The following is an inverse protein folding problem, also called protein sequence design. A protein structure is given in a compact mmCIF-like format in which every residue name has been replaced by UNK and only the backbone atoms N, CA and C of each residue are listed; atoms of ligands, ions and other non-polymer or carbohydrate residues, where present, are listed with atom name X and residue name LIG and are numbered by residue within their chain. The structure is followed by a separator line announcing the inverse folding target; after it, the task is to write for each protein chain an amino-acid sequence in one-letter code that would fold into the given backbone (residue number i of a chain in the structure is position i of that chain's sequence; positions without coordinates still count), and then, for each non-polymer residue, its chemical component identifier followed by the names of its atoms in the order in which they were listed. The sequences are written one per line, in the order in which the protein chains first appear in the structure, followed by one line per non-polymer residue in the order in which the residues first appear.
data_IF_737208262467
#
_entry.id   IF_737208262467
#
_cell.length_a   1.000
_cell.length_b   1.000
_cell.length_c   1.000
_cell.angle_alpha   90.00
_cell.angle_beta   90.00
_cell.angle_gamma   90.00
#
_symmetry.space_group_name_H-M   'P 1'
#
loop_
_entity.id
_entity.type
_entity.pdbx_description
1 polymer ?
#
# COMPACT_ATOMS: atom_id res chain seq x y z
N UNK A 1 -8.29 0.13 19.48
CA UNK A 1 -7.23 -0.25 18.11
C UNK A 1 -7.74 0.38 16.55
N UNK A 2 -6.69 1.22 16.26
CA UNK A 2 -7.29 1.85 15.11
C UNK A 2 -7.77 1.05 13.76
N UNK A 3 -8.80 1.52 13.54
CA UNK A 3 -8.88 0.22 11.96
C UNK A 3 -8.56 1.05 11.13
N UNK A 4 -7.66 0.53 9.77
CA UNK A 4 -7.37 0.37 8.53
C UNK A 4 -8.54 0.94 7.56
N UNK A 5 -8.54 1.96 7.29
CA UNK A 5 -9.57 3.01 6.34
C UNK A 5 -8.96 2.15 4.65
N UNK A 6 -10.70 2.10 3.63
CA UNK A 6 -10.10 1.92 2.70
C UNK A 6 -10.50 3.42 1.73
N UNK A 7 -9.26 4.54 1.47
CA UNK A 7 -9.93 5.40 0.80
C UNK A 7 -10.44 5.50 -0.44
N UNK A 8 -9.75 4.77 -1.17
CA UNK A 8 -10.32 5.08 -3.03
C UNK A 8 -12.30 4.85 -2.46
N UNK A 9 -12.52 3.82 -1.95
CA UNK A 9 -13.97 3.67 -2.08
C UNK A 9 -14.58 4.96 -1.35
N UNK A 10 -14.41 5.57 -1.09
CA UNK A 10 -14.62 7.02 -0.20
C UNK A 10 -14.54 8.22 -0.86
N UNK A 11 -13.38 8.14 -2.28
CA UNK A 11 -12.97 9.05 -2.86
C UNK A 11 -13.37 9.73 -4.17
N UNK A 12 -13.35 11.01 -4.67
CA UNK A 12 -13.66 10.74 -5.87
C UNK A 12 -12.23 10.73 -6.81
N UNK A 13 -12.66 9.98 -7.55
CA UNK A 13 -11.79 9.31 -8.51
C UNK A 13 -11.99 10.05 -10.10
N UNK A 14 -10.99 10.74 -10.61
CA UNK A 14 -11.04 11.77 -11.66
C UNK A 14 -9.33 11.02 -12.55
N UNK A 15 -9.63 10.54 -13.48
CA UNK A 15 -8.63 9.47 -14.60
C UNK A 15 -8.46 11.18 -15.40
N UNK A 16 -6.88 10.55 -16.29
CA UNK A 16 -6.82 11.89 -16.84
C UNK A 16 -7.71 11.54 -18.95
N UNK A 17 -7.73 10.29 -18.95
CA UNK A 17 -8.88 9.74 -20.06
C UNK A 17 -9.53 8.73 -19.75
N UNK A 18 -10.68 8.48 -20.68
CA UNK A 18 -11.81 7.33 -20.37
C UNK A 18 -12.14 6.81 -21.65
N UNK A 19 -12.22 5.65 -21.50
CA UNK A 19 -12.14 5.10 -23.05
C UNK A 19 -13.84 5.05 -23.14
N UNK A 20 -15.13 5.57 -23.62
CA UNK A 20 -16.17 5.08 -22.98
C UNK A 20 -16.69 4.32 -24.11
N UNK A 21 -15.77 4.20 -25.76
CA UNK A 21 -16.50 2.87 -26.36
C UNK A 21 -15.90 1.54 -26.40
N UNK A 22 -15.04 1.70 -25.14
CA UNK A 22 -14.21 0.29 -24.79
C UNK A 22 -15.78 -0.53 -24.66
N UNK A 23 -15.28 -2.29 -24.74
CA UNK A 23 -15.94 -2.91 -24.18
C UNK A 23 -15.92 -3.91 -23.03
N UNK A 24 -16.10 -2.61 -21.51
CA UNK A 24 -16.23 -2.78 -20.67
C UNK A 24 -18.06 -2.58 -20.53
N UNK A 25 -18.44 -3.88 -19.41
CA UNK A 25 -19.93 -3.69 -18.61
C UNK A 25 -20.34 -3.06 -18.03
N UNK A 26 -21.19 -2.13 -17.61
CA UNK A 26 -22.02 -1.23 -17.09
C UNK A 26 -22.54 -0.55 -17.50
N UNK A 27 -22.99 0.47 -17.29
CA UNK A 27 -23.56 1.37 -17.93
C UNK A 27 -22.88 3.19 -18.35
N UNK A 28 -21.85 2.85 -17.20
CA UNK A 28 -20.35 4.24 -16.78
C UNK A 28 -19.10 3.52 -17.89
N UNK A 29 -19.69 2.21 -18.85
CA UNK A 29 -18.52 1.98 -19.63
C UNK A 29 -17.18 2.42 -19.69
N UNK A 30 -16.30 1.46 -18.85
CA UNK A 30 -14.92 1.84 -18.88
C UNK A 30 -14.44 3.47 -17.76
N UNK A 31 -15.16 3.77 -17.23
CA UNK A 31 -14.94 4.91 -16.08
C UNK A 31 -14.35 4.59 -15.42
N UNK A 32 -13.78 5.50 -14.71
CA UNK A 32 -13.15 5.49 -13.19
C UNK A 32 -13.65 5.13 -12.04
N UNK A 33 -15.10 4.93 -11.86
CA UNK A 33 -15.85 4.55 -11.22
C UNK A 33 -16.08 2.93 -11.34
N UNK A 34 -16.17 2.45 -12.34
CA UNK A 34 -15.79 1.10 -12.36
C UNK A 34 -14.42 0.17 -11.99
N UNK A 35 -13.18 1.00 -11.25
CA UNK A 35 -12.25 0.46 -10.36
C UNK A 35 -12.93 0.04 -9.28
N UNK A 36 -12.38 -1.13 -8.88
CA UNK A 36 -13.14 -2.07 -7.76
C UNK A 36 -12.13 -1.46 -6.54
N UNK A 37 -13.01 -1.15 -5.48
CA UNK A 37 -12.05 -0.64 -3.97
C UNK A 37 -12.20 -2.23 -2.80
N UNK A 38 -12.55 -3.17 -3.02
CA UNK A 38 -12.85 -4.63 -2.29
C UNK A 38 -12.38 -5.85 -3.28
N UNK A 39 -10.88 -6.59 -2.28
CA UNK A 39 -10.53 -7.17 -2.81
C UNK A 39 -10.57 -8.55 -2.42
N UNK A 40 -11.75 -8.59 -1.80
CA UNK A 40 -12.49 -9.81 -1.39
C UNK A 40 -13.56 -10.87 -2.20
N UNK A 41 -14.32 -10.13 -2.60
CA UNK A 41 -15.79 -11.20 -2.99
C UNK A 41 -15.69 -11.62 -4.66
N UNK A 42 -15.46 -10.78 -5.47
CA UNK A 42 -15.97 -10.10 -7.01
C UNK A 42 -14.93 -10.82 -7.86
N UNK A 43 -13.56 -11.87 -7.82
CA UNK A 43 -12.86 -11.82 -9.02
C UNK A 43 -13.12 -12.88 -9.77
N UNK A 44 -14.56 -12.77 -10.16
CA UNK A 44 -15.51 -13.16 -11.26
C UNK A 44 -16.27 -11.64 -11.91
N UNK A 45 -16.43 -10.65 -11.41
CA UNK A 45 -16.91 -9.69 -12.09
C UNK A 45 -15.73 -8.76 -13.16
N UNK A 46 -14.81 -9.78 -13.81
CA UNK A 46 -13.78 -8.21 -14.15
C UNK A 46 -14.12 -7.85 -15.49
N UNK A 47 -15.72 -7.57 -15.66
CA UNK A 47 -16.05 -6.77 -16.63
C UNK A 47 -16.34 -5.12 -16.17
N UNK A 48 -16.19 -4.74 -15.08
CA UNK A 48 -16.10 -3.73 -14.54
C UNK A 48 -14.61 -3.12 -14.45
N UNK A 49 -14.30 -2.29 -14.80
CA UNK A 49 -12.75 -1.56 -15.41
C UNK A 49 -12.48 -0.28 -15.66
N UNK A 50 -11.66 0.06 -15.28
CA UNK A 50 -11.37 1.84 -16.03
C UNK A 50 -10.39 1.15 -16.99
N UNK A 51 -10.24 1.86 -18.27
CA UNK A 51 -9.30 2.01 -19.43
C UNK A 51 -9.65 3.47 -20.08
N UNK A 52 -8.42 3.74 -19.98
CA UNK A 52 -7.47 5.15 -21.18
C UNK A 52 -8.25 4.83 -22.50
N UNK A 53 -8.27 6.03 -23.03
CA UNK A 53 -8.69 6.09 -24.84
C UNK A 53 -7.07 5.87 -24.96
N UNK A 54 -7.54 4.83 -26.01
CA UNK A 54 -6.32 4.55 -26.98
C UNK A 54 -5.65 6.07 -27.58
N UNK A 55 -4.51 5.88 -27.36
CA UNK A 55 -3.04 7.06 -27.51
C UNK A 55 -2.15 6.63 -28.28
N UNK A 56 -1.97 7.50 -29.86
CA UNK A 56 -0.43 6.98 -30.27
C UNK A 56 0.42 7.61 -29.66
N UNK A 57 0.28 8.57 -29.10
CA UNK A 57 1.54 9.57 -28.42
C UNK A 57 1.87 8.27 -27.13
N UNK A 58 1.54 8.15 -26.51
CA UNK A 58 1.76 7.11 -25.33
C UNK A 58 1.60 8.21 -23.97
N UNK A 59 0.88 9.27 -23.76
CA UNK A 59 0.90 9.99 -22.82
C UNK A 59 1.24 9.25 -21.52
N UNK A 60 1.70 9.87 -20.50
CA UNK A 60 1.70 9.58 -18.90
C UNK A 60 -0.24 9.28 -19.03
N UNK A 61 -0.91 8.40 -17.99
CA UNK A 61 -2.23 8.43 -17.76
C UNK A 61 -2.24 8.21 -16.24
N UNK A 62 -2.87 9.00 -15.87
CA UNK A 62 -3.30 8.96 -14.29
C UNK A 62 -4.72 9.03 -13.85
N UNK A 63 -5.01 8.20 -12.33
CA UNK A 63 -6.14 8.34 -11.47
C UNK A 63 -5.62 8.87 -10.68
N UNK A 64 -6.12 10.56 -9.96
CA UNK A 64 -6.34 11.32 -9.17
C UNK A 64 -7.56 10.78 -8.12
N UNK A 65 -7.24 10.51 -7.39
CA UNK A 65 -8.28 10.43 -5.52
C UNK A 65 -8.53 11.26 -4.61
N UNK A 66 -9.34 12.05 -4.57
CA UNK A 66 -9.24 13.14 -3.51
C UNK A 66 -10.71 12.98 -2.37
N UNK A 67 -10.18 12.97 -1.02
CA UNK A 67 -11.48 12.69 -0.40
C UNK A 67 -10.96 13.79 1.10
N UNK A 68 -12.30 13.87 2.08
CA UNK A 68 -12.21 15.09 2.83
C UNK A 68 -11.84 15.09 4.18
N UNK A 69 -11.23 13.53 4.72
CA UNK A 69 -10.30 13.86 5.98
C UNK A 69 -9.13 13.32 5.98
N UNK A 70 -8.30 13.79 6.66
CA UNK A 70 -6.85 13.72 6.32
C UNK A 70 -6.39 12.48 7.12
N UNK A 71 -5.67 11.30 6.18
CA UNK A 71 -4.73 9.91 6.77
C UNK A 71 -3.43 10.49 6.64
N UNK A 72 -2.81 9.00 7.78
CA UNK A 72 -1.46 8.81 7.37
C UNK A 72 -1.63 7.43 5.96
N UNK A 73 -1.23 7.31 5.28
CA UNK A 73 -1.16 6.29 4.24
C UNK A 73 -0.27 5.21 5.04
N UNK A 74 -0.93 4.21 4.81
CA UNK A 74 -0.21 2.94 5.60
C UNK A 74 0.35 1.96 3.45
N UNK A 75 -0.76 1.96 3.06
CA UNK A 75 -0.40 0.75 1.87
C UNK A 75 -1.10 1.03 0.59
N UNK A 76 -0.92 0.72 -0.82
CA UNK A 76 -1.72 0.89 -1.60
C UNK A 76 -1.34 -0.73 -2.52
N UNK A 77 -2.52 -1.11 -3.35
CA UNK A 77 -2.62 -2.01 -4.27
C UNK A 77 -3.21 -1.79 -5.90
N UNK A 78 -2.72 -2.21 -6.72
CA UNK A 78 -3.44 -2.12 -7.95
C UNK A 78 -3.19 -3.70 -8.97
N UNK A 79 -4.67 -3.80 -9.04
CA UNK A 79 -4.68 -4.93 -10.10
C UNK A 79 -4.94 -4.19 -11.49
N UNK A 80 -4.10 -4.77 -12.35
CA UNK A 80 -3.99 -4.44 -13.71
C UNK A 80 -5.15 -5.10 -14.33
N UNK A 81 -5.13 -4.33 -15.83
CA UNK A 81 -6.20 -5.27 -16.39
C UNK A 81 -5.21 -5.84 -17.57
N UNK A 82 -5.47 -7.00 -18.67
CA UNK A 82 -4.26 -7.43 -19.42
C UNK A 82 -3.65 -6.24 -20.30
N UNK A 83 -4.18 -4.84 -20.41
CA UNK A 83 -3.26 -4.07 -21.81
C UNK A 83 -2.34 -3.65 -20.23
N UNK A 84 -2.44 -3.17 -18.92
CA UNK A 84 -1.60 -2.55 -18.10
C UNK A 84 -0.25 -3.40 -17.84
N UNK A 85 -0.58 -4.71 -17.88
CA UNK A 85 0.86 -5.62 -17.98
C UNK A 85 1.86 -4.94 -19.64
N UNK A 86 1.36 -5.57 -20.44
CA UNK A 86 1.60 -5.14 -21.91
C UNK A 86 2.26 -3.75 -22.31
N UNK A 87 1.61 -2.53 -21.26
CA UNK A 87 2.06 -1.02 -21.96
C UNK A 87 2.56 -0.29 -20.75
N UNK A 88 2.80 -1.17 -19.65
CA UNK A 88 3.77 -0.64 -18.30
C UNK A 88 5.28 -0.99 -18.19
N UNK A 89 5.43 -2.10 -19.28
CA UNK A 89 6.51 -2.86 -19.81
C UNK A 89 6.88 -4.22 -18.86
N UNK A 90 6.16 -5.15 -19.30
CA UNK A 90 5.92 -6.00 -18.67
C UNK A 90 7.26 -7.55 -18.11
N UNK A 91 8.46 -6.56 -17.73
CA UNK A 91 9.54 -7.57 -17.29
C UNK A 91 10.18 -7.04 -15.83
N UNK A 92 10.02 -5.37 -15.78
CA UNK A 92 10.61 -4.89 -15.10
C UNK A 92 10.03 -5.50 -13.23
N UNK A 93 11.27 -5.81 -12.27
CA UNK A 93 10.77 -6.29 -10.91
C UNK A 93 10.24 -5.02 -9.96
N UNK A 94 10.50 -3.75 -10.61
CA UNK A 94 9.49 -2.41 -10.01
C UNK A 94 8.87 -2.07 -10.86
N UNK A 95 7.76 -1.38 -10.43
CA UNK A 95 6.31 -0.70 -10.74
C UNK A 95 6.97 0.26 -11.73
N UNK A 96 6.27 0.87 -13.00
CA UNK A 96 7.08 1.89 -13.57
C UNK A 96 5.55 2.99 -13.41
N UNK A 97 4.86 3.06 -12.29
CA UNK A 97 4.26 3.78 -11.57
C UNK A 97 4.86 4.60 -10.56
N UNK A 98 4.51 6.14 -10.55
CA UNK A 98 4.51 7.28 -9.70
C UNK A 98 3.53 7.53 -8.82
N UNK A 99 3.53 7.57 -7.54
CA UNK A 99 2.34 7.66 -6.54
C UNK A 99 3.06 9.47 -6.26
N UNK A 100 1.85 9.97 -6.05
CA UNK A 100 2.41 11.73 -5.35
C UNK A 100 0.87 11.40 -4.20
N UNK A 101 0.94 12.13 -3.14
CA UNK A 101 0.29 12.60 -2.35
C UNK A 101 -0.02 14.06 -2.41
N UNK A 102 -1.19 14.34 -1.99
CA UNK A 102 -1.92 15.99 -1.64
C UNK A 102 -2.41 15.91 -0.17
N UNK A 103 -1.63 16.98 0.79
CA UNK A 103 -1.50 17.49 1.70
C UNK A 103 -2.76 18.36 2.04
N UNK A 104 -3.21 18.52 3.45
CA UNK A 104 -4.23 19.42 3.54
C UNK A 104 -3.29 20.58 3.74
N UNK A 105 -2.49 21.07 3.14
CA UNK A 105 -1.67 22.47 3.21
C UNK A 105 -1.64 22.45 1.84
N UNK A 106 -2.60 21.43 0.74
CA UNK A 106 -2.41 21.48 -0.56
C UNK A 106 -0.90 21.50 -0.96
N UNK A 107 0.08 20.83 -0.53
CA UNK A 107 1.21 20.68 -1.26
C UNK A 107 1.43 19.31 -1.47
N UNK A 108 2.48 18.86 -2.55
CA UNK A 108 2.45 17.88 -3.31
C UNK A 108 3.10 17.26 -2.74
N UNK A 109 3.43 15.77 -2.22
CA UNK A 109 4.68 14.81 -1.70
C UNK A 109 5.11 14.01 -3.28
N UNK A 110 6.29 13.81 -3.57
CA UNK A 110 6.42 12.74 -4.53
C UNK A 110 6.96 11.49 -3.07
N UNK A 111 6.11 10.51 -3.37
CA UNK A 111 6.21 9.51 -2.93
C UNK A 111 6.91 7.98 -3.90
N UNK A 112 7.14 8.30 -4.80
CA UNK A 112 7.84 7.35 -5.69
C UNK A 112 8.90 6.78 -5.69
N UNK A 113 9.87 7.46 -5.03
CA UNK A 113 11.00 6.95 -4.47
C UNK A 113 11.08 6.21 -3.42
N UNK A 114 10.14 6.48 -2.95
CA UNK A 114 9.76 5.38 -1.26
C UNK A 114 8.88 4.45 -1.73
N UNK A 115 8.31 4.11 -2.79
CA UNK A 115 7.69 3.23 -2.63
C UNK A 115 8.60 1.59 -3.02
N UNK A 116 7.52 0.29 -1.97
CA UNK A 116 8.18 -1.09 -2.35
C UNK A 116 7.51 -1.73 -2.69
N UNK A 117 6.72 -2.38 -3.49
CA UNK A 117 6.14 -3.47 -4.70
C UNK A 117 6.24 -4.55 -4.42
N UNK A 118 5.79 -5.64 -4.06
CA UNK A 118 5.75 -7.16 -4.22
C UNK A 118 4.62 -7.03 -5.44
N UNK A 119 5.53 -7.35 -6.43
CA UNK A 119 4.30 -8.20 -8.11
C UNK A 119 4.14 -9.24 -7.74
N UNK A 120 2.99 -9.72 -8.04
CA UNK A 120 2.15 -11.05 -8.30
C UNK A 120 1.38 -11.78 -9.23
N UNK A 121 0.98 -12.27 -9.63
CA UNK A 121 0.47 -12.96 -10.82
C UNK A 121 -1.10 -13.31 -10.72
N UNK A 122 -2.19 -12.90 -11.08
CA UNK A 122 -3.48 -13.13 -10.24
C UNK A 122 -3.87 -13.77 -11.88
N UNK A 123 -4.61 -14.96 -11.78
CA UNK A 123 -5.39 -15.67 -12.52
C UNK A 123 -6.69 -15.20 -13.11
N UNK A 124 -7.12 -14.51 -14.09
CA UNK A 124 -8.54 -13.93 -14.67
C UNK A 124 -8.92 -14.97 -15.89
N UNK A 125 -9.63 -15.78 -15.90
CA UNK A 125 -9.87 -16.43 -17.29
C UNK A 125 -9.23 -17.10 -17.88
N UNK A 126 -8.23 -17.74 -17.22
CA UNK A 126 -6.99 -18.36 -17.32
C UNK A 126 -6.14 -17.18 -18.08
N UNK A 127 -6.46 -16.03 -18.61
CA UNK A 127 -5.20 -14.88 -18.65
C UNK A 127 -4.20 -14.50 -17.29
N UNK A 128 -3.06 -14.49 -17.29
CA UNK A 128 -2.46 -13.78 -15.98
C UNK A 128 -2.48 -12.60 -16.08
N UNK A 129 -2.71 -11.91 -15.00
CA UNK A 129 -2.89 -10.28 -14.79
C UNK A 129 -2.15 -10.29 -13.84
N UNK A 130 -0.97 -8.82 -13.99
CA UNK A 130 -0.59 -8.35 -12.92
C UNK A 130 -1.46 -7.63 -11.24
N UNK A 131 -0.76 -8.10 -10.01
CA UNK A 131 -1.42 -7.30 -9.28
C UNK A 131 0.29 -6.89 -8.57
N UNK A 132 -0.01 -5.59 -7.96
CA UNK A 132 1.16 -4.76 -7.41
C UNK A 132 0.61 -4.81 -5.90
N UNK A 133 0.96 -5.01 -4.85
CA UNK A 133 0.78 -4.83 -3.59
C UNK A 133 2.33 -4.06 -2.72
N UNK A 134 2.22 -2.86 -2.59
CA UNK A 134 2.45 -1.41 -2.64
C UNK A 134 2.66 -1.13 -1.30
N UNK A 135 3.99 -1.17 -0.17
CA UNK A 135 4.13 -0.08 0.54
C UNK A 135 5.10 0.97 1.04
N UNK A 136 4.96 1.37 1.85
CA UNK A 136 6.00 2.74 1.67
C UNK A 136 7.44 2.56 2.82
N UNK A 137 8.73 2.94 2.03
CA UNK A 137 9.85 2.20 2.72
C UNK A 137 9.78 3.33 4.20
N UNK A 138 10.67 2.89 5.72
CA UNK A 138 10.65 3.07 6.54
C UNK A 138 11.95 4.54 6.32
N UNK A 139 12.60 4.56 5.42
CA UNK A 139 13.76 6.16 4.85
C UNK A 139 12.89 7.27 4.68
N UNK A 140 11.70 6.61 4.28
CA UNK A 140 10.34 7.96 4.23
C UNK A 140 10.47 8.85 6.14
N UNK A 141 10.69 10.37 5.94
CA UNK A 141 11.02 11.09 7.31
C UNK A 141 9.74 10.90 7.94
N UNK A 142 9.48 10.62 9.56
CA UNK A 142 8.34 10.57 10.22
C UNK A 142 7.34 11.74 9.74
N UNK A 143 6.40 11.34 9.46
CA UNK A 143 5.27 12.12 9.56
C UNK A 143 4.84 12.74 8.14
N UNK A 144 5.67 12.79 6.74
CA UNK A 144 6.17 12.69 5.60
C UNK A 144 4.42 12.10 4.44
N UNK A 145 3.88 10.67 5.30
CA UNK A 145 2.53 10.18 4.82
C UNK A 145 1.50 10.78 5.88
N UNK A 146 1.38 11.68 6.81
CA UNK A 146 0.42 12.05 7.00
C UNK A 146 -0.05 13.30 6.46
N UNK A 147 -1.34 13.48 7.27
CA UNK A 147 -2.08 14.67 6.60
C UNK A 147 -2.50 14.62 5.21
N UNK A 148 -2.76 13.57 4.80
CA UNK A 148 -3.07 13.33 2.99
C UNK A 148 -4.16 13.22 3.04
N UNK A 149 -4.85 14.12 2.05
CA UNK A 149 -6.07 14.48 1.34
C UNK A 149 -6.13 14.05 0.32
N UNK A 150 -5.43 13.44 -0.55
CA UNK A 150 -5.91 12.85 -1.99
C UNK A 150 -4.22 12.38 -2.40
N UNK A 151 -4.52 11.55 -3.55
CA UNK A 151 -3.32 10.75 -4.19
C UNK A 151 -3.50 10.84 -5.84
N UNK A 152 -2.43 11.04 -6.36
CA UNK A 152 -2.44 10.85 -7.92
C UNK A 152 -1.48 9.54 -7.65
N UNK A 153 -1.92 8.64 -9.30
CA UNK A 153 -0.99 7.63 -9.62
C UNK A 153 -0.86 7.92 -10.67
N UNK A 154 0.35 8.00 -11.55
CA UNK A 154 0.41 8.10 -13.00
C UNK A 154 1.13 7.00 -13.26
N UNK A 155 1.17 6.03 -14.19
CA UNK A 155 1.46 5.11 -15.67
C UNK A 155 2.13 5.94 -16.58
N UNK A 156 3.63 5.77 -16.62
CA UNK A 156 4.26 6.54 -18.03
C UNK A 156 4.16 4.34 -19.12
N UNK A 157 3.51 4.86 -19.76
CA UNK A 157 3.09 4.01 -21.07
C UNK A 157 4.01 3.78 -21.98
N UNK A 158 4.51 2.79 -22.79
CA UNK A 158 5.16 2.59 -23.53
C UNK A 158 4.62 1.50 -25.17
N UNK A 159 4.50 2.11 -25.97
CA UNK A 159 4.45 1.15 -27.74
C UNK A 159 5.07 -0.14 -27.03
N UNK A 160 3.98 -1.80 -26.80
CA UNK A 160 4.13 -2.79 -26.78
C UNK A 160 4.69 -3.24 -28.47
N UNK A 161 5.35 -4.46 -28.41
CA UNK A 161 5.78 -5.35 -29.61
C UNK A 161 4.61 -5.20 -30.57
N UNK A 162 4.69 -4.63 -31.71
CA UNK A 162 3.23 -5.28 -32.69
C UNK A 162 1.99 -4.33 -32.53
N UNK A 163 2.08 -2.86 -31.52
CA UNK A 163 1.63 -2.04 -31.36
C UNK A 163 1.49 -0.56 -31.99
N UNK A 164 1.11 -0.14 -32.21
CA UNK A 164 0.75 1.43 -32.68
C UNK A 164 0.32 2.73 -31.68
N UNK A 165 0.10 2.02 -30.86
CA UNK A 165 -0.88 3.06 -29.98
C UNK A 165 -0.77 2.26 -28.07
N UNK A 166 -0.48 3.36 -27.28
CA UNK A 166 -0.78 2.69 -25.38
C UNK A 166 -2.27 2.85 -25.43
N UNK A 167 -2.68 1.98 -24.08
CA UNK A 167 -3.85 1.86 -23.49
C UNK A 167 -3.45 1.20 -22.28
N UNK A 168 -3.83 2.10 -21.19
CA UNK A 168 -4.10 1.52 -20.03
C UNK A 168 -5.60 0.68 -19.59
N UNK A 169 -5.57 -0.43 -18.72
CA UNK A 169 -6.53 -0.82 -17.61
C UNK A 169 -6.23 -1.09 -16.28
N UNK A 170 -7.48 -0.96 -15.64
CA UNK A 170 -7.29 -1.47 -14.31
C UNK A 170 -8.61 -2.18 -13.70
N UNK A 171 -8.41 -2.73 -12.89
CA UNK A 171 -9.72 -3.35 -12.33
C UNK A 171 -9.87 -2.81 -10.84
N UNK A 172 -8.54 -3.16 -9.95
CA UNK A 172 -8.42 -2.82 -8.83
C UNK A 172 -7.89 -1.84 -8.68
N UNK A 173 -8.07 -0.72 -7.87
CA UNK A 173 -6.92 0.12 -6.47
C UNK A 173 -7.72 0.15 -5.74
N UNK A 174 -6.81 -0.18 -4.62
CA UNK A 174 -7.50 -0.08 -3.01
C UNK A 174 -6.20 0.91 -2.20
N UNK A 175 -6.31 1.82 -1.50
CA UNK A 175 -5.37 2.64 -0.77
C UNK A 175 -5.77 2.45 0.71
N UNK A 176 -5.15 2.14 1.33
CA UNK A 176 -5.21 2.20 3.21
C UNK A 176 -4.20 3.19 3.70
N UNK A 177 -5.48 3.83 4.57
CA UNK A 177 -5.01 4.52 5.64
C UNK A 177 -5.40 4.53 6.87
N UNK A 178 -4.69 5.28 7.73
CA UNK A 178 -5.45 5.12 9.49
C UNK A 178 -6.21 7.04 10.04
N UNK A 179 -6.86 7.07 10.14
CA UNK A 179 -7.84 8.33 10.23
C UNK A 179 -6.91 9.31 10.90
N UNK A 180 -6.81 10.42 11.01
CA UNK A 180 -5.91 11.61 11.56
C UNK A 180 -7.06 12.97 11.95
N UNK A 181 -6.85 12.87 13.07
CA UNK A 181 -7.42 14.21 13.74
C UNK A 181 -7.56 15.08 12.83
N UNK A 182 -7.71 15.86 12.52
CA UNK A 182 -7.91 17.53 11.57
C UNK A 182 -7.09 18.12 12.96
N UNK A 183 -5.87 18.41 12.85
CA UNK A 183 -4.78 19.29 13.08
C UNK A 183 -5.75 21.02 13.32
N UNK A 184 -6.15 21.08 14.54
CA UNK A 184 -6.38 22.70 14.32
C UNK A 184 -5.15 23.28 14.20
N UNK A 185 -5.57 24.56 13.40
CA UNK A 185 -4.65 25.25 13.52
C UNK A 185 -4.25 25.66 13.91
N UNK A 186 -3.10 26.20 14.80
CA UNK A 186 -2.64 26.31 15.95
C UNK A 186 -2.27 27.75 15.75
N UNK A 187 -3.52 28.60 15.74
CA UNK A 187 -3.24 30.25 15.92
C UNK A 187 -2.59 30.40 17.02
N UNK A 188 -1.03 30.25 17.16
CA UNK A 188 0.05 31.00 17.86
C UNK A 188 0.00 32.54 17.52
N UNK A 189 -1.20 32.87 18.79
CA UNK A 189 -0.75 34.29 19.07
C UNK A 189 0.09 34.29 19.61
N UNK A 190 1.31 35.01 19.17
CA UNK A 190 2.43 35.94 19.67
C UNK A 190 2.40 36.03 21.23
N UNK A 191 2.75 34.97 22.07
CA UNK A 191 2.83 35.26 23.63
C UNK A 191 3.88 34.62 23.96
N UNK A 192 4.37 35.94 24.34
CA UNK A 192 6.16 35.72 25.41
C UNK A 192 5.62 34.78 26.34
N UNK A 193 6.53 33.85 26.40
CA UNK A 193 5.89 32.89 27.88
C UNK A 193 6.73 31.68 27.62
N UNK A 194 7.71 31.71 27.84
CA UNK A 194 8.51 30.23 28.79
C UNK A 194 7.50 29.43 29.33
N UNK A 195 6.99 28.22 28.66
CA UNK A 195 6.93 26.95 29.36
C UNK A 195 7.04 25.86 28.79
N UNK A 196 8.19 25.26 29.22
CA UNK A 196 8.43 23.78 28.23
C UNK A 196 7.17 22.86 28.59
N UNK A 197 6.58 22.59 27.73
CA UNK A 197 5.94 21.96 27.54
C UNK A 197 6.19 20.32 26.86
N UNK A 198 6.94 19.54 27.92
CA UNK A 198 7.10 17.87 27.55
C UNK A 198 6.65 17.44 27.05
N UNK A 199 5.86 17.43 26.05
CA UNK A 199 4.74 17.02 25.43
C UNK A 199 5.53 15.38 24.67
N UNK A 200 5.22 14.19 25.47
CA UNK A 200 5.93 13.23 24.93
C UNK A 200 4.75 12.55 24.09
N UNK A 201 5.34 12.22 22.69
CA UNK A 201 4.75 12.03 21.24
C UNK A 201 4.23 10.35 21.99
N UNK A 202 2.72 10.41 21.53
CA UNK A 202 1.87 9.24 21.57
C UNK A 202 2.90 8.19 20.74
N UNK A 203 3.22 8.41 20.04
CA UNK A 203 4.10 7.55 18.70
C UNK A 203 5.08 6.73 19.76
N UNK A 204 5.97 7.33 20.23
CA UNK A 204 6.78 7.22 20.61
C UNK A 204 6.35 5.91 22.26
N UNK A 205 5.49 6.11 22.98
CA UNK A 205 4.71 5.53 23.75
C UNK A 205 4.63 4.32 22.80
N UNK A 206 3.37 4.17 21.77
CA UNK A 206 3.08 3.01 21.49
C UNK A 206 4.53 2.18 20.81
N UNK A 207 5.39 2.46 20.05
CA UNK A 207 6.90 2.06 20.14
C UNK A 207 7.51 1.69 21.07
N UNK A 208 7.80 2.17 22.26
CA UNK A 208 8.61 1.25 23.64
C UNK A 208 7.67 0.19 23.88
N UNK A 209 6.30 0.22 23.93
CA UNK A 209 5.14 -0.95 24.17
C UNK A 209 5.51 -2.43 23.12
N UNK A 210 5.62 -1.92 22.42
CA UNK A 210 5.92 -3.41 21.22
C UNK A 210 7.19 -3.21 21.25
N UNK A 211 8.44 -2.93 21.48
CA UNK A 211 9.75 -3.37 21.82
C UNK A 211 9.96 -3.99 22.56
N UNK A 212 9.08 -3.59 24.14
CA UNK A 212 9.09 -4.13 25.53
C UNK A 212 8.25 -5.74 25.43
N UNK A 213 7.23 -5.86 24.32
CA UNK A 213 6.41 -7.14 23.67
C UNK A 213 7.16 -8.23 23.46
N UNK A 214 8.30 -7.67 22.15
CA UNK A 214 9.43 -8.44 21.56
C UNK A 214 9.98 -8.84 22.66
N UNK A 215 10.48 -8.06 23.19
CA UNK A 215 11.84 -8.35 24.21
C UNK A 215 11.29 -9.12 24.91
N UNK A 216 10.21 -9.32 25.74
CA UNK A 216 9.60 -10.34 26.50
C UNK A 216 9.64 -11.65 26.11
N UNK A 217 8.94 -11.49 24.99
CA UNK A 217 8.79 -12.99 23.90
C UNK A 217 9.66 -13.52 23.64
N UNK A 218 11.09 -12.81 23.06
CA UNK A 218 12.27 -13.64 22.72
C UNK A 218 12.95 -14.01 23.96
N UNK A 219 12.82 -13.51 25.55
CA UNK A 219 13.20 -13.90 26.73
C UNK A 219 12.53 -14.85 27.10
N UNK A 220 11.51 -15.34 26.87
CA UNK A 220 10.70 -16.41 27.34
C UNK A 220 11.04 -17.54 26.14
N UNK A 221 11.24 -17.38 24.79
CA UNK A 221 11.51 -18.66 24.02
C UNK A 221 12.90 -18.94 24.55
N UNK A 222 14.07 -18.04 24.84
CA UNK A 222 14.93 -17.97 25.26
C UNK A 222 15.35 -19.38 26.60
N UNK A 223 14.77 -18.61 27.75
CA UNK A 223 14.42 -19.46 28.94
C UNK A 223 13.79 -21.03 28.87
N UNK A 224 13.17 -21.12 27.86
CA UNK A 224 12.07 -22.67 27.26
C UNK A 224 13.21 -23.08 26.68
N UNK A 225 13.93 -22.93 25.97
CA UNK A 225 15.09 -23.67 25.09
C UNK A 225 16.53 -23.76 25.98
N UNK A 226 16.47 -23.08 26.91
CA UNK A 226 17.75 -23.56 27.96
C UNK A 226 17.06 -24.55 28.75
N UNK A 227 15.96 -24.26 29.94
CA UNK A 227 15.32 -25.44 30.72
C UNK A 227 15.02 -27.06 29.33
N UNK A 228 15.05 -27.12 28.09
CA UNK A 228 14.73 -28.09 27.57
C UNK A 228 16.10 -28.81 27.03
N UNK A 229 17.18 -27.92 26.98
CA UNK A 229 18.61 -28.26 26.76
C UNK A 229 19.01 -28.71 28.19
N UNK A 230 19.13 -27.98 29.42
CA UNK A 230 19.08 -28.69 30.22
C UNK A 230 18.37 -29.99 31.26
N UNK A 231 17.27 -29.82 30.50
CA UNK A 231 16.38 -31.82 30.75
C UNK A 231 16.89 -32.77 30.01
N UNK A 232 17.59 -32.52 28.74
CA UNK A 232 18.23 -33.14 28.16
C UNK A 232 19.45 -33.83 28.35
N UNK A 233 20.31 -32.76 28.62
CA UNK A 233 21.82 -33.11 30.05
C UNK A 233 21.59 -33.59 31.15
N UNK A 234 20.39 -33.67 31.34
CA UNK A 234 20.54 -34.74 32.77
C UNK A 234 19.80 -36.37 32.48
N UNK A 235 18.68 -36.59 31.31
CA UNK A 235 18.32 -38.04 30.55
C UNK A 235 19.92 -38.23 30.04
N UNK A 236 20.77 -37.93 29.16
CA UNK A 236 22.08 -38.14 29.05
C UNK A 236 22.77 -38.99 30.22
N UNK A 237 22.56 -38.37 31.03
CA UNK A 237 23.42 -38.44 31.57
C UNK A 237 23.12 -40.01 32.99
N UNK A 238 21.72 -40.35 32.94
CA UNK A 238 21.14 -41.35 33.68
C UNK A 238 21.24 -42.83 32.90
N UNK A 239 21.48 -42.41 31.13
CA UNK A 239 21.67 -43.27 30.74
C UNK A 239 22.79 -43.70 30.13
N UNK A 240 23.98 -43.07 30.73
CA UNK A 240 25.39 -43.28 30.31
C UNK A 240 25.61 -43.92 31.62
N UNK A 241 25.17 -44.04 32.81
CA UNK A 241 24.98 -44.17 34.47
C UNK A 241 24.15 -46.02 34.40
N UNK A 242 22.72 -45.98 32.95
CA UNK A 242 22.94 -47.67 33.28
C UNK A 242 23.51 -48.43 32.37
N UNK A 243 23.82 -47.66 31.36
CA UNK A 243 25.12 -48.39 30.90
C UNK A 243 26.49 -48.92 30.84
N UNK A 244 26.77 -48.43 32.12
CA UNK A 244 28.27 -48.64 32.94
C UNK A 244 27.63 -49.01 34.00
N UNK A 245 26.04 -49.63 34.12
CA UNK A 245 26.25 -50.94 35.27
C UNK A 245 25.97 -51.95 35.12
N UNK A 246 25.84 -52.71 33.59
CA UNK A 246 25.75 -53.68 32.82
C UNK A 246 27.14 -54.58 32.88
#
# INVERSE_FOLDING_TARGET
MTRLTELLQSSTLIATTTDTTGNCAGESRCAVDQVKHEAATDFLDHKTRWQSVLDPDCQDQSIQARWTMPYAIESYAVLYGPLGEMFEGGKSSTPFHSVTFLTSSNTVFDASKYIRCTQTSVTDSDVAVRYDICTFSGSVQPGSLDNIVGATFTWKLRVAPGFSACQMNIFEMNLFGLPMSPVSPNISGSGNGDTMSTGVSTGLIVGVVIVAAIAAAITALVCVRQKNLAKRKRAGRLLEAHLMAQ
#
